data_IF_069423569529
#
_entry.id   IF_069423569529
#
_cell.length_a   1.000
_cell.length_b   1.000
_cell.length_c   1.000
_cell.angle_alpha   90.00
_cell.angle_beta   90.00
_cell.angle_gamma   90.00
#
_symmetry.space_group_name_H-M   'P 1'
#
loop_
_entity.id
_entity.type
_entity.pdbx_description
1 polymer ?
#
# COMPACT_ATOMS: atom_id res chain seq x y z
N UNK A 1 -15.06 -2.83 -0.51
CA UNK A 1 -14.15 -4.12 -0.90
C UNK A 1 -14.86 -5.80 -0.16
N UNK A 2 -15.07 -6.79 -0.73
CA UNK A 2 -15.57 -7.68 0.02
C UNK A 2 -15.04 -8.46 0.48
N UNK A 3 -13.72 -8.23 0.52
CA UNK A 3 -12.49 -9.43 0.79
C UNK A 3 -12.13 -8.71 1.51
N UNK A 4 -12.49 -7.22 2.18
CA UNK A 4 -11.57 -6.84 3.57
C UNK A 4 -11.92 -6.76 5.00
N UNK A 5 -11.27 -7.79 5.96
CA UNK A 5 -12.08 -8.10 6.95
C UNK A 5 -11.53 -6.80 8.12
N UNK A 6 -10.13 -6.34 7.83
CA UNK A 6 -9.34 -5.52 8.38
C UNK A 6 -9.69 -3.81 7.74
N UNK A 7 -9.73 -2.21 7.92
CA UNK A 7 -9.27 -1.51 7.18
C UNK A 7 -8.42 -1.34 6.22
N UNK A 8 -8.74 -0.90 5.35
CA UNK A 8 -7.51 -0.66 4.00
C UNK A 8 -7.23 1.14 3.92
N UNK A 9 -5.98 1.25 3.54
CA UNK A 9 -5.50 2.48 3.22
C UNK A 9 -4.68 2.76 2.46
N UNK A 10 -5.02 3.47 1.03
CA UNK A 10 -4.55 3.90 -0.02
C UNK A 10 -3.01 4.86 0.15
N UNK A 11 -1.59 4.85 -0.21
CA UNK A 11 -1.07 5.90 -0.39
C UNK A 11 -1.06 6.17 -1.97
N UNK A 12 -1.88 7.40 -2.62
CA UNK A 12 -1.62 7.91 -3.81
C UNK A 12 -0.58 8.84 -4.34
N UNK A 13 0.03 8.67 -5.76
CA UNK A 13 0.70 9.78 -5.66
C UNK A 13 1.48 9.37 -7.12
N UNK A 14 1.88 10.70 -7.73
CA UNK A 14 2.69 11.09 -8.75
C UNK A 14 4.11 9.67 -8.75
N UNK A 15 4.78 8.96 -9.77
CA UNK A 15 6.21 9.03 -9.70
C UNK A 15 7.31 9.73 -8.90
N UNK A 16 8.15 9.14 -8.13
CA UNK A 16 8.97 10.09 -7.93
C UNK A 16 8.66 11.25 -6.67
N UNK A 17 7.49 11.53 -6.35
CA UNK A 17 6.87 12.03 -4.54
C UNK A 17 7.61 11.33 -3.26
N UNK A 18 7.93 9.95 -3.33
CA UNK A 18 8.46 9.91 -2.49
C UNK A 18 7.43 8.37 -1.46
N UNK A 19 6.61 7.87 -2.09
CA UNK A 19 5.56 6.87 -1.30
C UNK A 19 6.40 5.79 -0.91
N UNK A 20 7.57 5.06 -1.38
CA UNK A 20 8.31 4.55 -0.45
C UNK A 20 8.86 4.71 0.60
N UNK A 21 9.69 6.06 0.80
CA UNK A 21 9.87 6.33 1.36
C UNK A 21 9.52 7.26 2.33
N UNK A 22 8.28 7.65 2.41
CA UNK A 22 6.94 8.00 3.41
C UNK A 22 6.88 6.50 4.31
N UNK A 23 6.18 5.53 3.34
CA UNK A 23 6.11 4.08 3.56
C UNK A 23 7.18 3.50 4.71
N UNK A 24 8.06 3.54 4.35
CA UNK A 24 9.48 3.13 5.42
C UNK A 24 9.80 3.83 6.39
N UNK A 25 9.60 5.06 6.76
CA UNK A 25 9.21 5.63 8.18
C UNK A 25 8.08 5.88 8.83
N UNK A 26 6.70 5.75 8.16
CA UNK A 26 5.03 5.45 8.78
C UNK A 26 4.94 3.85 9.23
N UNK A 27 5.51 3.08 8.55
CA UNK A 27 5.29 1.94 9.34
C UNK A 27 6.19 1.44 10.47
N UNK A 28 7.40 1.76 10.36
CA UNK A 28 7.93 1.70 11.97
C UNK A 28 7.35 2.38 13.36
N UNK A 29 6.88 3.69 12.82
CA UNK A 29 6.07 4.59 13.54
C UNK A 29 4.68 3.30 14.41
N UNK A 30 3.64 3.26 13.14
CA UNK A 30 2.38 2.85 13.83
C UNK A 30 2.67 1.42 14.05
N UNK A 31 3.92 0.67 14.09
CA UNK A 31 4.22 -0.91 14.63
C UNK A 31 4.59 -0.67 15.84
N UNK A 32 5.29 0.48 16.33
CA UNK A 32 5.82 0.61 17.55
C UNK A 32 4.49 1.33 18.70
N UNK A 33 3.08 2.07 17.91
CA UNK A 33 2.54 1.67 18.54
C UNK A 33 1.36 0.76 18.74
N UNK A 34 1.46 -0.50 18.54
CA UNK A 34 0.90 -2.04 18.42
C UNK A 34 0.51 -2.39 17.25
N UNK A 35 0.20 -1.21 16.10
CA UNK A 35 -0.33 -1.86 14.63
C UNK A 35 0.19 -3.35 14.48
N UNK A 36 -0.71 -4.18 13.92
CA UNK A 36 -0.01 -5.10 13.30
C UNK A 36 -0.25 -4.73 11.45
N UNK A 37 0.49 -4.33 10.96
CA UNK A 37 0.25 -3.84 9.04
C UNK A 37 0.49 -5.23 8.21
N UNK A 38 -0.88 -5.79 7.51
CA UNK A 38 -0.24 -5.80 5.96
C UNK A 38 0.32 -4.45 4.71
N UNK A 39 0.50 -5.25 3.95
CA UNK A 39 0.50 -4.42 2.70
C UNK A 39 0.57 -5.28 1.58
N UNK A 40 0.01 -4.46 0.82
CA UNK A 40 -0.44 -5.12 -0.57
C UNK A 40 0.12 -3.99 -1.60
N UNK A 41 0.97 -4.23 -2.78
CA UNK A 41 1.69 -3.37 -3.47
C UNK A 41 1.62 -4.06 -4.75
N UNK A 42 0.68 -3.26 -6.01
CA UNK A 42 0.57 -2.73 -6.95
C UNK A 42 1.98 -2.41 -7.89
N UNK A 43 2.28 -3.46 -8.71
CA UNK A 43 3.72 -2.96 -9.66
C UNK A 43 3.19 -3.10 -10.94
N UNK A 44 3.34 -2.04 -11.60
CA UNK A 44 3.56 -1.85 -13.07
C UNK A 44 4.21 -2.39 -14.44
N UNK A 45 5.34 -3.51 -13.43
CA UNK A 45 6.24 -4.11 -14.13
C UNK A 45 6.15 -5.61 -13.56
N UNK A 46 6.80 -6.61 -14.50
CA UNK A 46 6.96 -7.66 -13.93
C UNK A 46 7.71 -7.81 -12.78
N UNK A 47 8.22 -8.68 -11.92
CA UNK A 47 8.82 -8.80 -10.65
C UNK A 47 9.14 -10.24 -10.35
N UNK A 48 10.52 -10.59 -10.11
CA UNK A 48 11.21 -11.97 -9.81
C UNK A 48 11.66 -11.80 -8.29
N UNK A 49 10.63 -12.54 -7.48
CA UNK A 49 10.85 -12.66 -5.61
C UNK A 49 12.53 -13.91 -5.68
N UNK A 50 11.92 -14.93 -6.65
CA UNK A 50 13.28 -16.06 -6.46
C UNK A 50 14.19 -15.85 -7.49
N UNK A 51 15.43 -16.76 -6.79
CA UNK A 51 16.69 -16.32 -8.17
C UNK A 51 16.71 -17.54 -9.54
N UNK A 52 16.89 -16.50 -10.77
CA UNK A 52 17.38 -17.15 -11.83
C UNK A 52 17.97 -18.43 -11.33
N UNK A 53 17.89 -19.84 -11.74
CA UNK A 53 19.10 -20.87 -11.93
C UNK A 53 19.21 -21.84 -10.53
N UNK A 54 18.60 -20.90 -9.84
CA UNK A 54 18.04 -21.82 -8.19
C UNK A 54 17.02 -22.86 -8.04
N UNK A 55 16.96 -23.63 -7.66
CA UNK A 55 15.77 -24.81 -7.41
C UNK A 55 14.09 -24.29 -7.42
N UNK A 56 13.92 -23.29 -6.79
CA UNK A 56 12.33 -22.96 -6.74
C UNK A 56 12.47 -22.13 -8.10
N UNK A 57 13.07 -21.21 -8.62
CA UNK A 57 12.87 -20.79 -10.13
C UNK A 57 12.93 -21.87 -10.73
N UNK A 58 13.58 -22.88 -11.39
CA UNK A 58 13.60 -23.85 -12.10
C UNK A 58 12.04 -24.68 -11.97
N UNK A 59 11.23 -24.94 -10.54
CA UNK A 59 10.56 -25.83 -10.16
C UNK A 59 9.04 -25.02 -10.86
N UNK A 60 9.08 -23.85 -10.63
CA UNK A 60 8.04 -23.02 -11.22
C UNK A 60 8.33 -22.15 -12.46
N UNK A 61 9.25 -22.36 -13.23
CA UNK A 61 9.48 -22.23 -14.90
C UNK A 61 9.08 -23.79 -15.22
N UNK A 62 9.30 -25.00 -14.31
CA UNK A 62 8.71 -26.09 -15.37
C UNK A 62 7.40 -26.47 -14.68
N UNK A 63 6.51 -25.40 -14.49
CA UNK A 63 4.86 -25.07 -14.53
C UNK A 63 4.34 -25.67 -12.87
N UNK A 64 5.14 -25.79 -11.60
CA UNK A 64 4.60 -25.42 -10.11
C UNK A 64 4.00 -24.14 -10.43
N UNK A 65 2.91 -24.08 -9.90
CA UNK A 65 2.24 -22.88 -9.03
C UNK A 65 0.45 -23.40 -8.40
N UNK A 66 0.75 -22.84 -7.19
CA UNK A 66 1.57 -21.92 -6.64
C UNK A 66 2.82 -22.69 -6.12
N UNK A 67 3.99 -21.51 -5.66
CA UNK A 67 5.14 -22.13 -5.37
C UNK A 67 5.33 -21.64 -3.91
N UNK A 68 5.91 -22.32 -2.62
CA UNK A 68 5.74 -21.66 -1.36
C UNK A 68 7.62 -22.11 -1.13
N UNK A 69 8.08 -21.12 -0.78
CA UNK A 69 9.59 -21.11 0.05
C UNK A 69 9.23 -21.03 1.36
N UNK A 70 10.13 -21.75 2.29
CA UNK A 70 10.15 -21.58 3.85
C UNK A 70 11.21 -21.99 3.98
N UNK A 71 11.65 -20.68 5.44
CA UNK A 71 12.61 -20.66 5.91
C UNK A 71 12.66 -20.36 7.53
N UNK A 72 13.30 -20.81 8.16
CA UNK A 72 13.27 -20.11 9.55
C UNK A 72 12.70 -18.98 10.02
N UNK A 73 13.24 -18.25 8.90
CA UNK A 73 12.89 -16.31 9.14
C UNK A 73 11.76 -15.98 8.21
N UNK A 74 11.11 -16.89 6.87
CA UNK A 74 10.09 -16.11 6.47
C UNK A 74 9.29 -17.19 5.45
N UNK A 75 8.56 -16.81 4.98
CA UNK A 75 7.84 -17.67 3.68
C UNK A 75 7.72 -16.76 3.03
N UNK A 76 7.82 -16.86 1.36
CA UNK A 76 6.91 -16.17 0.33
C UNK A 76 6.31 -17.44 -0.46
N UNK A 77 4.99 -17.19 -0.87
CA UNK A 77 4.40 -17.81 -1.98
C UNK A 77 4.40 -17.03 -3.43
N UNK A 78 4.64 -17.78 -4.49
CA UNK A 78 4.28 -17.11 -5.60
C UNK A 78 3.43 -17.78 -6.26
N UNK A 79 2.62 -17.30 -6.75
CA UNK A 79 1.37 -17.61 -8.06
C UNK A 79 1.48 -16.79 -9.15
N UNK A 80 1.80 -17.49 -10.45
CA UNK A 80 1.67 -16.97 -11.52
C UNK A 80 -0.01 -16.46 -12.21
N UNK A 81 0.46 -15.47 -12.49
CA UNK A 81 -1.42 -15.02 -12.54
C UNK A 81 -1.42 -14.66 -14.93
N UNK A 82 -2.01 -14.97 -15.01
CA UNK A 82 -2.37 -14.85 -16.58
C UNK A 82 -2.49 -13.50 -16.52
N UNK A 83 -1.77 -12.95 -17.82
CA UNK A 83 -1.55 -11.31 -18.26
C UNK A 83 -2.67 -10.51 -18.90
N UNK A 84 -3.85 -11.77 -18.67
CA UNK A 84 -5.36 -11.29 -19.36
C UNK A 84 -6.38 -10.51 -18.95
N UNK A 85 -5.53 -10.49 -17.78
CA UNK A 85 -6.53 -9.25 -16.43
C UNK A 85 -5.70 -8.23 -15.88
N UNK A 86 -5.84 -7.34 -15.88
CA UNK A 86 -5.28 -6.63 -14.65
C UNK A 86 -5.60 -7.09 -13.25
N UNK A 87 -4.79 -6.96 -12.56
CA UNK A 87 -4.96 -7.52 -11.02
C UNK A 87 -6.07 -6.54 -10.08
N UNK A 88 -7.14 -7.22 -9.33
CA UNK A 88 -8.19 -6.55 -8.47
C UNK A 88 -7.62 -6.83 -7.25
N UNK A 89 -7.67 -5.64 -6.52
CA UNK A 89 -7.09 -5.27 -5.05
C UNK A 89 -7.87 -6.50 -4.12
N UNK A 90 -9.23 -6.27 -4.52
CA UNK A 90 -10.22 -7.50 -3.88
C UNK A 90 -9.69 -9.10 -3.80
N UNK A 91 -9.69 -9.52 -5.09
CA UNK A 91 -8.78 -10.89 -5.27
C UNK A 91 -7.45 -11.11 -4.38
N UNK A 92 -6.52 -10.01 -4.49
CA UNK A 92 -5.73 -9.82 -3.72
C UNK A 92 -6.07 -10.08 -1.96
N UNK A 93 -6.95 -9.23 -1.47
CA UNK A 93 -7.29 -9.39 -0.46
C UNK A 93 -7.79 -9.95 0.10
N UNK A 94 -8.47 -11.38 -0.48
CA UNK A 94 -8.97 -12.47 -0.86
C UNK A 94 -8.20 -13.91 0.01
N UNK A 95 -6.57 -13.76 -0.89
CA UNK A 95 -5.61 -14.50 -0.90
C UNK A 95 -4.55 -13.84 0.43
N UNK A 96 -4.54 -12.50 1.04
CA UNK A 96 -4.17 -12.15 2.30
C UNK A 96 -4.61 -12.42 3.42
N UNK A 97 -3.59 -13.47 4.55
CA UNK A 97 -4.12 -13.93 5.74
C UNK A 97 -4.43 -12.44 6.49
N UNK A 98 -5.68 -11.80 7.04
CA UNK A 98 -6.31 -10.78 7.96
C UNK A 98 -5.79 -11.51 9.40
N UNK A 99 -5.85 -12.78 9.77
CA UNK A 99 -6.35 -12.84 10.82
C UNK A 99 -5.84 -12.17 12.31
N UNK A 100 -4.44 -11.99 11.88
CA UNK A 100 -3.84 -10.77 12.66
C UNK A 100 -2.99 -9.95 12.55
N UNK A 101 -3.92 -9.34 11.53
CA UNK A 101 -3.87 -8.01 10.87
C UNK A 101 -4.78 -6.96 11.47
N UNK A 102 -4.16 -5.68 11.04
CA UNK A 102 -5.35 -4.35 12.51
C UNK A 102 -5.28 -3.59 10.87
N UNK A 103 -4.10 -3.42 9.88
CA UNK A 103 -4.81 -2.22 9.12
C UNK A 103 -4.01 -3.20 7.98
N UNK A 104 -4.08 -2.82 6.81
CA UNK A 104 -4.02 -2.94 5.18
C UNK A 104 -3.39 -1.88 4.56
N UNK A 105 -2.41 -1.24 4.10
CA UNK A 105 -1.88 -0.62 3.88
C UNK A 105 -1.89 -1.11 1.78
N UNK A 106 -1.95 0.14 1.25
CA UNK A 106 -1.82 -0.51 -0.23
C UNK A 106 -1.03 0.60 -0.98
N UNK A 107 -0.13 -0.16 -1.69
CA UNK A 107 0.46 1.36 -2.57
C UNK A 107 0.23 0.56 -4.19
N UNK A 108 -0.60 1.70 -4.94
CA UNK A 108 -1.04 1.18 -6.29
C UNK A 108 -3.07 1.08 -6.12
N UNK A 109 -3.01 0.05 -7.14
CA UNK A 109 -4.62 0.10 -7.34
C UNK A 109 -5.44 1.61 -7.28
N UNK A 110 -4.87 2.14 -8.22
CA UNK A 110 -5.25 3.69 -7.93
C UNK A 110 -6.96 4.21 -8.33
N UNK A 111 -7.13 3.16 -8.95
CA UNK A 111 -8.45 3.24 -10.17
C UNK A 111 -9.60 3.28 -9.05
N UNK A 112 -9.27 2.11 -8.06
CA UNK A 112 -9.72 1.17 -7.25
C UNK A 112 -10.81 1.99 -5.69
N UNK A 113 -11.80 2.18 -5.37
CA UNK A 113 -12.62 2.76 -4.10
C UNK A 113 -12.35 2.58 -2.82
N UNK A 114 -11.65 2.68 -2.41
CA UNK A 114 -11.12 3.09 -1.08
C UNK A 114 -10.36 3.98 -0.13
N UNK A 115 -10.42 4.47 0.97
CA UNK A 115 -9.85 5.67 1.32
C UNK A 115 -8.42 5.77 0.93
N UNK A 116 -7.91 7.22 0.62
CA UNK A 116 -6.22 6.93 0.19
C UNK A 116 -6.05 8.55 1.22
N UNK A 117 -4.49 8.56 1.15
CA UNK A 117 -3.96 9.56 1.39
C UNK A 117 -2.87 10.32 -0.05
N UNK A 118 -3.24 11.25 -0.49
CA UNK A 118 -2.40 11.82 -1.44
C UNK A 118 -1.08 12.27 -0.78
N UNK A 119 0.31 12.06 -1.24
CA UNK A 119 1.18 12.40 -1.51
C UNK A 119 1.35 13.39 -3.05
N UNK A 120 1.68 14.32 -2.52
CA UNK A 120 2.15 15.91 -3.13
C UNK A 120 3.23 16.63 -2.91
N UNK A 121 3.95 17.10 -4.19
CA UNK A 121 5.07 17.52 -3.83
C UNK A 121 5.05 18.88 -5.61
N UNK A 122 4.46 20.14 -4.82
CA UNK A 122 4.57 20.86 -5.75
C UNK A 122 6.07 20.95 -7.23
N UNK A 123 7.23 20.71 -6.63
CA UNK A 123 8.48 20.67 -7.27
C UNK A 123 8.41 19.44 -8.27
N UNK A 124 7.38 18.63 -8.30
CA UNK A 124 7.47 18.03 -9.13
C UNK A 124 6.47 18.11 -10.65
N UNK A 125 6.18 19.57 -10.28
CA UNK A 125 4.88 20.24 -11.54
C UNK A 125 4.00 19.11 -11.86
N UNK A 126 3.48 18.21 -11.19
CA UNK A 126 2.40 17.62 -11.17
C UNK A 126 0.72 17.47 -10.69
N UNK A 127 -0.04 18.12 -11.36
CA UNK A 127 -1.53 18.30 -10.55
C UNK A 127 -1.34 17.17 -8.92
N UNK A 128 -2.57 17.88 -8.34
CA UNK A 128 -3.69 16.81 -7.62
C UNK A 128 -4.21 15.91 -7.94
N UNK A 129 -4.50 14.82 -7.44
CA UNK A 129 -5.11 13.47 -8.28
C UNK A 129 -6.75 13.96 -7.10
N UNK A 130 -6.76 14.43 -6.28
CA UNK A 130 -7.87 15.83 -5.70
C UNK A 130 -8.35 16.74 -6.48
N UNK A 131 -9.39 17.28 -7.10
CA UNK A 131 -11.09 16.77 -6.36
C UNK A 131 -11.10 15.59 -7.34
N UNK A 132 -10.45 14.62 -8.13
CA UNK A 132 -10.42 13.61 -9.18
C UNK A 132 -10.82 12.48 -8.29
N UNK A 133 -10.28 12.41 -7.43
CA UNK A 133 -10.59 10.93 -6.69
C UNK A 133 -10.86 11.38 -5.20
N UNK A 134 -12.95 11.12 -5.30
CA UNK A 134 -13.19 11.16 -4.32
C UNK A 134 -12.92 10.43 -3.06
N UNK A 135 -12.42 9.76 -2.62
CA UNK A 135 -11.53 8.48 -1.75
C UNK A 135 -10.23 9.36 -1.64
N UNK A 136 -9.94 10.11 -1.75
CA UNK A 136 -8.75 11.30 -1.07
C UNK A 136 -9.29 11.78 0.55
N UNK A 137 -8.76 11.04 1.79
CA UNK A 137 -9.03 11.41 2.64
C UNK A 137 -8.03 12.41 3.56
N UNK A 138 -7.21 12.58 3.40
CA UNK A 138 -5.77 13.68 3.38
C UNK A 138 -4.71 13.88 2.45
N UNK A 139 -4.49 15.11 2.04
CA UNK A 139 -2.97 15.35 1.67
C UNK A 139 -1.92 15.66 2.48
N UNK A 140 -0.56 14.66 2.08
CA UNK A 140 0.37 14.85 2.36
C UNK A 140 1.07 15.25 1.78
N UNK A 141 1.77 16.76 1.60
CA UNK A 141 2.49 17.73 1.26
C UNK A 141 3.91 18.55 1.82
N UNK A 142 4.69 18.62 0.95
CA UNK A 142 5.88 19.72 1.41
C UNK A 142 5.45 21.08 1.81
N UNK A 143 4.03 21.54 1.60
CA UNK A 143 4.13 23.08 1.71
C UNK A 143 2.72 22.77 1.89
N UNK A 144 2.08 24.22 2.51
CA UNK A 144 0.73 24.50 2.40
C UNK A 144 0.10 24.47 1.55
N UNK A 145 -1.04 23.89 1.18
CA UNK A 145 -2.07 23.63 -0.30
C UNK A 145 -3.64 24.74 -0.37
N UNK A 146 -3.60 25.47 -1.16
CA UNK A 146 -5.33 25.83 -1.02
C UNK A 146 -6.08 24.77 -1.33
N UNK A 147 -6.40 24.25 -0.27
CA UNK A 147 -7.37 23.04 -0.12
C UNK A 147 -8.82 23.28 0.41
N UNK A 148 -9.91 22.93 0.42
CA UNK A 148 -11.03 23.24 1.25
C UNK A 148 -10.75 22.76 2.46
N UNK A 149 -11.18 23.55 3.68
CA UNK A 149 -10.95 23.11 4.91
C UNK A 149 -11.11 22.19 5.44
N UNK A 150 -12.30 21.33 5.20
CA UNK A 150 -12.38 19.53 5.42
C UNK A 150 -11.13 18.89 4.81
N UNK A 151 -10.82 18.96 4.15
CA UNK A 151 -9.37 17.94 3.70
C UNK A 151 -8.06 18.04 4.64
N UNK A 152 -7.89 17.51 5.16
CA UNK A 152 -6.74 17.52 5.76
C UNK A 152 -5.32 17.35 5.60
N UNK A 153 -4.63 18.36 5.70
CA UNK A 153 -3.20 18.54 5.09
C UNK A 153 -1.85 18.09 6.59
N UNK A 154 -1.17 17.25 5.71
CA UNK A 154 -0.20 16.59 6.80
C UNK A 154 1.41 17.27 6.18
N UNK A 155 1.85 17.29 6.89
CA UNK A 155 3.68 17.51 6.29
C UNK A 155 3.79 16.05 6.07
N UNK A 156 4.57 15.81 4.62
CA UNK A 156 4.88 14.50 4.00
C UNK A 156 6.34 14.32 4.49
N UNK A 157 6.72 15.32 5.53
CA UNK A 157 8.42 15.19 6.09
C UNK A 157 7.99 15.12 7.58
N UNK A 158 7.12 14.78 8.17
CA UNK A 158 6.93 14.16 9.68
C UNK A 158 5.65 12.95 9.63
N UNK A 159 6.65 12.02 9.48
CA UNK A 159 5.77 10.52 9.36
C UNK A 159 4.92 10.51 10.82
N UNK A 160 5.33 10.91 11.66
CA UNK A 160 4.92 11.17 13.47
C UNK A 160 3.18 11.62 13.16
N UNK A 161 3.19 12.55 12.80
CA UNK A 161 1.68 12.92 12.20
C UNK A 161 1.23 12.43 11.51
N UNK A 162 1.27 11.46 10.52
CA UNK A 162 0.58 10.86 9.47
C UNK A 162 0.12 9.36 9.87
N UNK A 163 1.37 8.82 11.39
CA UNK A 163 1.02 7.71 11.98
C UNK A 163 -0.23 8.27 13.11
N UNK A 164 -0.46 9.12 13.05
CA UNK A 164 -1.21 9.86 14.67
C UNK A 164 -2.49 10.08 13.71
N UNK A 165 -2.90 10.73 12.60
CA UNK A 165 -3.76 10.55 11.90
C UNK A 165 -4.47 9.38 11.16
N UNK A 166 -3.63 8.46 11.36
CA UNK A 166 -4.09 6.95 10.73
C UNK A 166 -4.40 6.32 11.92
N UNK A 167 -3.51 6.13 13.01
CA UNK A 167 -4.36 6.16 14.63
C UNK A 167 -5.39 6.47 14.75
N UNK A 168 -5.42 7.57 14.27
CA UNK A 168 -6.81 8.69 15.03
C UNK A 168 -8.43 7.95 13.86
N UNK A 169 -7.90 7.63 13.09
CA UNK A 169 -9.16 7.49 11.85
C UNK A 169 -9.38 5.83 11.71
N UNK A 170 -8.30 4.75 11.86
CA UNK A 170 -8.97 3.59 12.12
C UNK A 170 -8.73 2.96 13.07
N UNK A 171 -7.50 3.49 14.30
CA UNK A 171 -7.47 2.26 15.38
C UNK A 171 -8.18 2.86 16.97
N UNK A 172 -8.86 3.92 16.93
CA UNK A 172 -9.91 4.42 18.12
C UNK A 172 -10.56 3.40 17.95
N UNK A 173 -11.33 2.74 18.82
CA UNK A 173 -12.13 1.74 19.61
C UNK A 173 -13.17 3.09 20.28
N UNK A 174 -14.13 3.32 19.62
CA UNK A 174 -15.40 4.17 20.51
C UNK A 174 -15.48 3.52 21.80
#
# INVERSE_FOLDING_TARGET
MQHAHVPILGFAAFSGTGKTTLLTQTIPVLKHHGVRIGLIKHSHHNFQIDQPGKDSFRLREAGASPVMLVSTHRRAIITEISPEQEPRLDDQLKLLDQSELDLILVEGFKAEQFPKIELHRPSLNKPLLYPNDPNIIAIASDCTLETPDYLIQLDINQPEIIADFILNQFMRSV
#
